data_IF_782285442887
#
_entry.id   IF_782285442887
#
_cell.length_a   1.000
_cell.length_b   1.000
_cell.length_c   1.000
_cell.angle_alpha   90.00
_cell.angle_beta   90.00
_cell.angle_gamma   90.00
#
_symmetry.space_group_name_H-M   'P 1'
#
loop_
_entity.id
_entity.type
_entity.pdbx_description
1 polymer ?
#
# COMPACT_ATOMS: atom_id res chain seq x y z
N UNK A 1 18.02 -5.73 -1.68
CA UNK A 1 17.12 -6.66 -1.42
C UNK A 1 15.90 -6.60 -2.70
N UNK A 2 15.47 -7.39 -3.28
CA UNK A 2 14.70 -7.90 -4.37
C UNK A 2 13.19 -8.30 -3.57
N UNK A 3 12.17 -8.43 -4.19
CA UNK A 3 10.84 -8.88 -3.76
C UNK A 3 11.04 -10.27 -3.41
N UNK A 4 11.59 -11.82 -3.83
CA UNK A 4 12.08 -12.68 -3.26
C UNK A 4 12.31 -12.65 -2.05
N UNK A 5 13.74 -11.81 -1.81
CA UNK A 5 14.35 -11.68 -0.64
C UNK A 5 13.30 -11.24 0.67
N UNK A 6 12.49 -10.31 0.54
CA UNK A 6 11.76 -9.47 1.25
C UNK A 6 10.69 -10.43 1.40
N UNK A 7 9.57 -10.91 0.56
CA UNK A 7 8.95 -12.30 1.01
C UNK A 7 9.16 -13.44 1.73
N UNK A 8 10.79 -13.83 1.67
CA UNK A 8 11.23 -14.98 2.31
C UNK A 8 11.24 -14.34 3.60
N UNK A 9 12.10 -13.24 3.98
CA UNK A 9 12.09 -12.92 5.15
C UNK A 9 11.37 -12.32 6.22
N UNK A 10 10.28 -11.87 5.54
CA UNK A 10 9.00 -10.96 6.33
C UNK A 10 7.78 -11.73 5.74
N UNK A 11 7.65 -12.26 5.01
CA UNK A 11 6.31 -13.00 4.71
C UNK A 11 5.51 -11.71 4.43
N UNK A 12 4.06 -12.19 4.27
CA UNK A 12 3.05 -11.23 4.50
C UNK A 12 2.49 -10.48 5.50
N UNK A 13 3.09 -11.15 6.34
CA UNK A 13 2.83 -9.98 7.77
C UNK A 13 3.85 -9.89 8.63
N UNK A 14 4.66 -8.97 8.13
CA UNK A 14 5.80 -9.04 9.28
C UNK A 14 5.79 -8.57 10.49
N UNK A 15 6.97 -8.62 11.37
CA UNK A 15 6.58 -8.58 12.78
C UNK A 15 6.63 -7.08 13.21
N UNK A 16 6.27 -6.73 14.80
CA UNK A 16 6.18 -5.26 14.40
C UNK A 16 7.81 -5.10 14.83
N UNK A 17 8.66 -5.62 14.79
CA UNK A 17 10.21 -5.33 14.89
C UNK A 17 10.55 -4.97 13.11
N UNK A 18 10.10 -5.47 12.16
CA UNK A 18 10.49 -4.94 10.96
C UNK A 18 9.95 -4.38 10.13
N UNK A 19 8.49 -3.86 10.93
CA UNK A 19 7.45 -3.21 10.16
C UNK A 19 8.16 -1.44 9.21
N UNK A 20 9.25 -1.20 10.09
CA UNK A 20 10.16 -0.06 10.31
C UNK A 20 11.18 -0.40 8.55
N UNK A 21 11.34 -1.70 8.73
CA UNK A 21 12.63 -1.71 7.73
C UNK A 21 11.98 -1.64 6.16
N UNK A 22 9.98 -2.08 6.49
CA UNK A 22 9.40 -2.30 5.10
C UNK A 22 9.19 -1.06 4.68
N UNK A 23 9.06 -0.33 5.72
CA UNK A 23 8.39 1.47 5.11
C UNK A 23 10.01 2.25 4.86
N UNK A 24 11.36 1.53 5.49
CA UNK A 24 12.75 2.13 4.66
C UNK A 24 12.58 1.78 3.30
N UNK A 25 12.36 0.46 2.83
CA UNK A 25 12.55 -0.19 1.73
C UNK A 25 11.52 0.32 0.52
N UNK A 26 10.40 0.55 0.99
CA UNK A 26 9.42 1.17 0.49
C UNK A 26 9.76 2.98 0.12
N UNK A 27 10.14 3.74 0.94
CA UNK A 27 10.75 5.15 0.71
C UNK A 27 11.81 5.44 -0.31
N UNK A 28 12.76 4.35 0.03
CA UNK A 28 13.61 4.15 -0.90
C UNK A 28 13.66 4.03 -2.46
N UNK A 29 12.61 2.88 -2.67
CA UNK A 29 12.29 2.49 -3.97
C UNK A 29 11.22 3.97 -4.22
N UNK A 30 10.21 4.34 -3.48
CA UNK A 30 9.43 5.81 -4.09
C UNK A 30 10.40 6.98 -4.55
N UNK A 31 11.76 7.03 -4.18
CA UNK A 31 12.32 8.18 -4.56
C UNK A 31 13.74 7.76 -5.46
N UNK A 32 13.61 6.61 -6.49
CA UNK A 32 14.49 5.96 -7.43
C UNK A 32 13.33 6.83 -8.61
N UNK A 33 14.22 7.02 -9.50
CA UNK A 33 14.07 6.81 -10.58
C UNK A 33 13.10 6.12 -11.64
N UNK A 34 12.09 6.49 -12.44
CA UNK A 34 11.04 5.70 -12.59
C UNK A 34 11.80 3.99 -13.09
N UNK A 35 12.86 4.24 -14.22
CA UNK A 35 13.70 2.89 -14.57
C UNK A 35 14.81 2.29 -13.73
N UNK A 36 14.49 2.79 -12.50
CA UNK A 36 15.60 2.17 -11.01
C UNK A 36 14.39 1.74 -10.14
N UNK A 37 12.78 2.07 -10.16
CA UNK A 37 12.01 1.29 -9.32
C UNK A 37 11.89 0.04 -9.44
N UNK A 38 11.78 -0.89 -8.02
CA UNK A 38 11.20 -2.42 -8.23
C UNK A 38 9.84 -2.41 -8.20
N UNK A 39 9.05 -2.18 -9.35
CA UNK A 39 7.45 -1.39 -8.67
C UNK A 39 6.88 -2.97 -8.13
N UNK A 40 7.23 -4.46 -8.22
CA UNK A 40 7.05 -5.42 -7.86
C UNK A 40 7.06 -5.53 -6.12
N UNK A 41 8.46 -5.29 -5.55
CA UNK A 41 9.14 -5.22 -4.49
C UNK A 41 7.94 -3.90 -3.25
N UNK A 42 7.86 -2.71 -4.67
CA UNK A 42 7.01 -1.57 -3.58
C UNK A 42 5.57 -2.51 -3.75
N UNK A 43 4.84 -3.06 -4.61
CA UNK A 43 3.55 -4.00 -4.33
C UNK A 43 3.73 -4.91 -3.13
N UNK A 44 5.07 -5.73 -3.13
CA UNK A 44 4.91 -6.34 -1.82
C UNK A 44 4.99 -5.70 -0.62
N UNK A 45 5.63 -4.33 -0.78
CA UNK A 45 5.88 -3.11 0.75
C UNK A 45 4.55 -3.46 1.02
N UNK A 46 3.77 -2.42 -0.02
CA UNK A 46 2.11 -2.13 0.26
C UNK A 46 1.37 -3.19 0.92
N UNK A 47 1.93 -4.29 0.29
CA UNK A 47 0.92 -5.59 1.03
C UNK A 47 1.04 -5.52 2.56
N UNK A 48 2.39 -5.62 2.44
CA UNK A 48 2.73 -5.85 3.89
C UNK A 48 2.56 -5.15 4.63
N UNK A 49 2.30 -3.32 4.43
CA UNK A 49 2.43 -2.08 5.56
C UNK A 49 0.46 -2.47 5.21
N UNK A 50 -0.01 -2.95 4.59
CA UNK A 50 -1.57 -3.11 4.20
C UNK A 50 -2.05 -3.85 5.52
N UNK A 51 -1.58 -5.51 5.76
CA UNK A 51 -1.68 -6.12 6.20
C UNK A 51 -1.11 -5.93 8.16
N UNK A 52 -0.20 -4.75 8.24
CA UNK A 52 -0.18 -4.08 9.55
C UNK A 52 -0.98 -3.56 9.98
N UNK A 53 -2.53 -3.07 8.88
CA UNK A 53 -3.06 -1.88 8.86
C UNK A 53 -3.12 -0.59 10.05
N UNK A 54 -1.34 -0.08 10.16
CA UNK A 54 -0.88 0.97 10.64
C UNK A 54 -1.61 2.34 10.12
N UNK A 55 -2.42 3.11 10.45
CA UNK A 55 -3.19 4.39 9.42
C UNK A 55 -1.96 4.93 9.05
N UNK A 56 -0.66 5.47 9.56
CA UNK A 56 0.49 6.06 9.42
C UNK A 56 1.16 5.56 8.43
N UNK A 57 1.12 4.47 7.62
CA UNK A 57 1.35 4.08 6.51
C UNK A 57 0.26 4.64 5.10
N UNK A 58 -0.24 4.87 5.53
CA UNK A 58 -1.40 5.43 3.97
C UNK A 58 -0.97 6.27 3.79
N UNK A 59 -0.18 7.10 3.76
CA UNK A 59 0.53 7.98 2.57
C UNK A 59 1.89 7.52 2.42
N UNK A 60 2.78 6.94 3.03
CA UNK A 60 3.21 6.19 2.35
C UNK A 60 3.30 5.29 1.01
N UNK A 61 2.45 4.81 1.37
CA UNK A 61 1.78 3.72 0.18
C UNK A 61 0.99 4.41 -1.28
N UNK A 62 0.51 5.59 -0.43
CA UNK A 62 -0.14 6.40 -1.50
C UNK A 62 0.96 6.86 -2.55
N UNK A 63 2.21 7.36 -1.84
CA UNK A 63 3.36 8.06 -2.64
C UNK A 63 4.14 7.32 -3.57
N UNK A 64 4.41 6.15 -3.03
CA UNK A 64 4.41 4.58 -3.49
C UNK A 64 3.60 4.63 -5.25
N UNK A 65 2.41 4.73 -4.59
CA UNK A 65 1.33 4.65 -6.08
C UNK A 65 1.64 5.85 -7.03
N UNK A 66 1.88 6.79 -6.55
CA UNK A 66 2.09 7.70 -7.12
C UNK A 66 3.12 8.43 -7.67
N UNK A 67 4.38 7.71 -7.61
CA UNK A 67 5.99 7.36 -8.00
C UNK A 67 6.12 7.55 -8.80
N UNK A 68 5.37 6.86 -10.10
CA UNK A 68 5.29 6.37 -11.39
C UNK A 68 3.93 5.48 -11.73
N UNK A 69 4.44 5.89 -13.20
CA UNK A 69 2.92 4.95 -13.80
C UNK A 69 2.96 4.08 -13.94
N UNK A 70 4.10 3.19 -13.59
CA UNK A 70 3.93 1.50 -13.13
C UNK A 70 3.52 1.19 -12.32
N UNK A 71 3.76 2.05 -11.08
CA UNK A 71 3.68 1.76 -9.55
C UNK A 71 2.18 2.15 -9.52
N UNK A 72 1.94 3.07 -10.06
CA UNK A 72 0.24 3.92 -10.11
C UNK A 72 -0.79 2.53 -10.64
N UNK A 73 -0.58 1.62 -11.61
CA UNK A 73 -1.08 0.74 -11.69
C UNK A 73 -0.79 -0.70 -11.15
N UNK A 74 0.38 -0.31 -10.54
CA UNK A 74 0.14 -2.33 -9.68
C UNK A 74 -0.28 -2.18 -8.74
N UNK A 75 0.01 -0.46 -7.83
CA UNK A 75 -0.55 -0.46 -6.39
C UNK A 75 -1.63 -0.31 -6.69
N UNK A 76 -3.03 -1.36 -6.41
CA UNK A 76 -4.22 -1.23 -5.84
C UNK A 76 -4.70 -0.33 -4.71
N UNK A 77 -5.18 0.90 -5.04
CA UNK A 77 -5.79 2.08 -4.17
C UNK A 77 -6.53 1.44 -2.44
N UNK A 78 -7.12 0.19 -3.17
CA UNK A 78 -7.86 -0.85 -1.66
C UNK A 78 -6.21 -0.94 -0.40
N UNK A 79 -5.04 -0.76 -1.07
CA UNK A 79 -4.37 -1.26 -0.34
C UNK A 79 -3.85 0.00 0.39
N UNK A 80 -3.97 1.46 0.42
CA UNK A 80 -4.26 2.35 1.51
C UNK A 80 -5.12 1.84 2.90
N UNK A 81 -6.43 0.92 2.58
CA UNK A 81 -7.16 0.82 3.52
C UNK A 81 -6.92 -0.34 4.41
N UNK A 82 -5.50 -0.62 5.10
CA UNK A 82 -5.94 -2.10 5.54
C UNK A 82 -6.03 -1.23 7.18
N UNK A 83 -6.21 -0.65 8.07
CA UNK A 83 -7.11 -0.37 9.25
C UNK A 83 -8.56 -0.78 9.04
N UNK A 84 -9.30 -0.73 7.75
CA UNK A 84 -10.55 -0.37 6.68
C UNK A 84 -10.79 0.87 6.17
N UNK A 85 -11.55 1.04 5.11
CA UNK A 85 -12.19 2.22 4.52
C UNK A 85 -12.59 3.44 5.70
N UNK A 86 -13.43 3.02 6.32
CA UNK A 86 -14.27 4.30 7.30
C UNK A 86 -12.57 5.34 7.69
N UNK A 87 -11.86 4.34 8.72
CA UNK A 87 -10.59 4.67 9.42
C UNK A 87 -9.55 5.84 8.51
N UNK A 88 -9.42 4.92 7.55
CA UNK A 88 -8.41 5.21 6.53
C UNK A 88 -8.96 7.23 5.81
N UNK A 89 -10.22 7.01 5.58
CA UNK A 89 -10.79 8.36 5.38
C UNK A 89 -10.69 9.37 6.29
N UNK A 90 -11.24 8.63 7.39
CA UNK A 90 -10.80 9.87 8.69
C UNK A 90 -9.37 10.36 8.93
N UNK A 91 -8.40 9.60 8.74
CA UNK A 91 -7.16 9.55 8.60
C UNK A 91 -6.57 10.67 7.75
N UNK A 92 -6.93 10.66 6.57
CA UNK A 92 -6.42 11.46 5.61
C UNK A 92 -7.50 12.46 5.96
N UNK A 93 -9.01 13.31 6.44
CA UNK A 93 -9.17 14.10 6.11
C UNK A 93 -8.63 15.01 7.43
N UNK A 94 -7.91 14.23 8.36
CA UNK A 94 -7.53 15.07 9.71
C UNK A 94 -6.10 15.41 9.16
N UNK A 95 -5.61 14.51 8.45
CA UNK A 95 -3.72 15.25 8.15
C UNK A 95 -3.76 16.68 7.36
N UNK A 96 -4.28 16.43 6.41
CA UNK A 96 -4.68 17.73 5.48
C UNK A 96 -3.87 18.09 4.76
N UNK A 97 -2.94 17.51 4.32
CA UNK A 97 -1.77 17.95 3.32
C UNK A 97 -2.37 17.87 1.93
N UNK A 98 -1.63 18.04 0.82
CA UNK A 98 -1.81 17.81 -0.41
C UNK A 98 -1.91 16.36 -1.14
N UNK A 99 -0.99 15.55 -0.46
CA UNK A 99 -1.20 14.49 -0.53
C UNK A 99 -2.30 13.60 -0.05
N UNK A 100 -2.51 13.65 1.65
CA UNK A 100 -3.90 13.18 1.76
C UNK A 100 -5.23 13.61 0.88
N UNK A 101 -5.23 14.85 0.79
CA UNK A 101 -6.30 15.86 -0.05
C UNK A 101 -6.38 15.21 -1.58
N UNK A 102 -4.96 14.81 -2.05
CA UNK A 102 -5.73 13.66 -3.33
C UNK A 102 -5.72 12.21 -3.04
N UNK A 103 -4.95 11.73 -2.23
CA UNK A 103 -4.99 10.56 -1.81
C UNK A 103 -6.87 10.43 -1.07
N UNK A 104 -7.45 10.84 -0.69
CA UNK A 104 -8.93 10.92 -0.23
C UNK A 104 -9.57 11.45 -1.46
N UNK A 105 -9.66 12.36 -2.47
CA UNK A 105 -10.20 12.46 -3.95
C UNK A 105 -10.17 10.84 -4.18
N UNK A 106 -8.80 10.83 -4.35
CA UNK A 106 -8.82 9.26 -5.79
C UNK A 106 -9.40 8.18 -5.09
N UNK A 107 -10.02 8.24 -3.72
CA UNK A 107 -10.04 6.69 -3.43
C UNK A 107 -11.93 7.38 -3.25
N UNK A 108 -12.57 8.03 -2.76
CA UNK A 108 -13.68 8.58 -3.23
C UNK A 108 -14.56 8.85 -4.64
N UNK A 109 -13.36 8.58 -5.14
CA UNK A 109 -13.85 8.48 -7.38
C UNK A 109 -13.89 6.95 -7.02
N UNK A 110 -12.87 5.90 -6.70
CA UNK A 110 -12.99 4.77 -6.55
C UNK A 110 -14.03 4.27 -6.25
N UNK A 111 -14.41 4.57 -4.86
CA UNK A 111 -15.51 3.84 -4.28
C UNK A 111 -16.84 4.14 -4.87
N UNK A 112 -17.08 5.48 -5.66
CA UNK A 112 -18.24 5.82 -6.31
C UNK A 112 -18.26 4.99 -7.66
N UNK A 113 -16.98 4.36 -8.16
CA UNK A 113 -16.99 3.48 -9.60
C UNK A 113 -16.85 2.40 -9.10
N UNK A 114 -17.38 1.87 -7.81
CA UNK A 114 -18.18 0.61 -7.12
C UNK A 114 -16.23 -0.05 -6.82
N UNK A 115 -15.53 0.22 -7.03
CA UNK A 115 -14.06 -0.85 -6.49
C UNK A 115 -13.72 -1.28 -5.24
N UNK A 116 -14.67 -0.87 -4.05
CA UNK A 116 -14.83 -1.18 -2.18
C UNK A 116 -16.41 -1.84 -2.63
N UNK A 117 -17.11 -1.94 -3.09
CA UNK A 117 -18.91 -2.57 -2.84
C UNK A 117 -18.13 -4.22 -2.42
N UNK A 118 -17.24 -4.83 -2.68
CA UNK A 118 -16.97 -6.20 -2.04
C UNK A 118 -15.65 -5.98 -1.02
N UNK A 119 -15.26 -4.79 -0.79
CA UNK A 119 -13.98 -4.86 -0.18
C UNK A 119 -14.44 -5.27 1.20
N UNK A 120 -13.31 -6.03 1.60
CA UNK A 120 -13.15 -6.33 3.10
C UNK A 120 -11.26 -6.36 3.49
N UNK A 121 -10.77 -6.59 4.33
CA UNK A 121 -9.31 -5.92 4.46
C UNK A 121 -8.85 -7.78 4.78
N UNK A 122 -10.01 -8.18 5.39
CA UNK A 122 -9.26 -9.94 5.26
C UNK A 122 -9.40 -10.65 4.15
N UNK A 123 -10.47 -10.21 3.35
CA UNK A 123 -10.20 -11.34 1.70
C UNK A 123 -9.60 -10.20 0.72
N UNK A 124 -8.91 -8.83 1.26
CA UNK A 124 -8.37 -8.57 0.50
C UNK A 124 -6.72 -9.10 0.59
N UNK A 125 -6.34 -9.32 2.20
CA UNK A 125 -5.40 -10.25 2.83
C UNK A 125 -5.25 -11.58 1.92
N UNK A 126 -6.49 -11.87 2.07
CA UNK A 126 -6.59 -13.40 1.34
C UNK A 126 -5.88 -13.34 -0.30
N UNK A 127 -6.64 -12.31 -0.78
CA UNK A 127 -6.58 -12.44 -2.27
C UNK A 127 -4.90 -12.18 -2.66
N UNK A 128 -4.33 -11.56 -1.90
CA UNK A 128 -2.63 -11.46 -1.58
C UNK A 128 -2.28 -12.86 -1.28
N UNK A 129 -2.52 -13.14 -0.45
CA UNK A 129 -1.71 -14.51 0.28
C UNK A 129 -2.23 -15.38 -0.91
N UNK A 130 -3.00 -15.58 -1.71
CA UNK A 130 -2.93 -16.50 -3.01
C UNK A 130 -1.95 -15.89 -3.98
N UNK A 131 -1.99 -14.67 -4.49
CA UNK A 131 -1.36 -14.19 -5.33
C UNK A 131 0.60 -14.72 -5.20
N UNK A 132 0.82 -14.44 -3.65
CA UNK A 132 2.31 -14.52 -3.37
C UNK A 132 2.30 -15.84 -3.14
N UNK A 133 1.70 -16.60 -3.01
CA UNK A 133 1.88 -18.14 -2.65
C UNK A 133 2.02 -19.29 -3.97
N UNK A 134 1.18 -18.39 -5.05
CA UNK A 134 0.99 -19.67 -6.43
C UNK A 134 2.43 -19.59 -7.32
#
# INVERSE_FOLDING_TARGET
MDEEESLRRYGLQPSAADVDHIRGILHIQTNLGQDDQDTELMKLCCVQLFNVGQLEDVLSIWRAKESSWDAHCSIDVQLLCGAGLDPTREHLMSEGSEDAAAALRYLLDCRAAGDFDAFSVTEQSRIYAEYYVS
#
